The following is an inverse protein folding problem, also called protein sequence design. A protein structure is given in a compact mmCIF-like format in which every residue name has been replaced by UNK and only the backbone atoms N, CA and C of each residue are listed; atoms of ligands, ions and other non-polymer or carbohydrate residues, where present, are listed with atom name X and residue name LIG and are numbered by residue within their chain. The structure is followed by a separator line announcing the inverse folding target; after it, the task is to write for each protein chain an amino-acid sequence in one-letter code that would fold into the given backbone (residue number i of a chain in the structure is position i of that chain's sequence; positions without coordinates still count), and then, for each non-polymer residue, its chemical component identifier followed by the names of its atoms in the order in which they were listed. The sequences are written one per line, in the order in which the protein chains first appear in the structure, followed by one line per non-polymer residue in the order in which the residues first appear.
data_IF_473565527183
#
_entry.id   IF_473565527183
#
_cell.length_a   1.000
_cell.length_b   1.000
_cell.length_c   1.000
_cell.angle_alpha   90.00
_cell.angle_beta   90.00
_cell.angle_gamma   90.00
#
_symmetry.space_group_name_H-M   'P 1'
#
loop_
_entity.id
_entity.type
_entity.pdbx_description
1 polymer ?
#
# COMPACT_ATOMS: atom_id res chain seq x y z
N UNK A 1 17.04 -26.72 -15.68
CA UNK A 1 16.11 -27.49 -13.96
C UNK A 1 15.50 -26.32 -14.39
N UNK A 2 14.44 -27.23 -12.87
CA UNK A 2 12.89 -26.65 -13.02
C UNK A 2 12.86 -26.79 -11.29
N UNK A 3 12.91 -24.72 -10.59
CA UNK A 3 13.01 -24.95 -9.28
C UNK A 3 11.19 -24.09 -8.69
N UNK A 4 10.89 -25.21 -7.67
CA UNK A 4 9.60 -24.48 -7.22
C UNK A 4 9.34 -23.75 -6.41
N UNK A 5 8.80 -22.04 -6.75
CA UNK A 5 8.40 -21.21 -5.56
C UNK A 5 6.86 -20.89 -5.01
N UNK A 6 6.84 -21.14 -3.69
CA UNK A 6 5.67 -20.66 -3.10
C UNK A 6 5.45 -18.84 -2.85
N UNK A 7 3.79 -18.34 -3.13
CA UNK A 7 4.21 -17.07 -2.56
C UNK A 7 3.13 -17.35 -1.42
N UNK A 8 2.90 -15.91 -0.41
CA UNK A 8 2.17 -16.21 0.36
C UNK A 8 0.28 -16.57 0.29
N UNK A 9 0.15 -16.54 -1.26
CA UNK A 9 -1.23 -16.80 -1.49
C UNK A 9 -1.39 -18.09 -2.03
N UNK A 10 -0.15 -18.89 -1.95
CA UNK A 10 0.13 -20.63 -2.03
C UNK A 10 -0.40 -21.07 -3.77
N UNK A 11 0.45 -20.08 -4.44
CA UNK A 11 0.62 -20.06 -5.66
C UNK A 11 1.76 -20.96 -6.13
N UNK A 12 1.91 -21.89 -6.58
CA UNK A 12 3.56 -22.71 -6.92
C UNK A 12 3.80 -21.95 -8.50
N UNK A 13 5.23 -20.99 -8.82
CA UNK A 13 5.67 -21.04 -9.93
C UNK A 13 7.09 -21.83 -10.00
N UNK A 14 6.79 -22.11 -11.18
CA UNK A 14 8.07 -23.45 -11.93
C UNK A 14 8.64 -23.06 -12.40
N UNK A 15 9.42 -21.53 -12.16
CA UNK A 15 10.54 -21.31 -13.74
C UNK A 15 12.24 -22.26 -13.59
N UNK A 16 12.27 -22.24 -15.22
CA UNK A 16 13.19 -22.90 -15.22
C UNK A 16 14.87 -21.79 -15.17
N UNK A 17 15.95 -22.69 -15.17
CA UNK A 17 16.94 -22.23 -14.58
C UNK A 17 18.01 -22.77 -15.70
N UNK A 18 19.21 -22.34 -16.38
CA UNK A 18 20.30 -22.70 -16.77
C UNK A 18 20.78 -23.98 -15.58
N UNK A 19 21.63 -24.97 -15.87
CA UNK A 19 22.57 -25.62 -15.04
C UNK A 19 23.93 -24.79 -14.22
N UNK A 20 24.05 -23.99 -14.58
CA UNK A 20 25.32 -23.52 -13.87
C UNK A 20 25.09 -22.20 -13.42
N UNK A 21 23.55 -21.46 -13.43
CA UNK A 21 23.38 -20.63 -13.23
C UNK A 21 22.44 -20.72 -11.69
N UNK A 22 23.31 -19.51 -10.14
CA UNK A 22 22.75 -19.28 -9.14
C UNK A 22 21.44 -19.65 -9.00
N UNK A 23 20.42 -20.28 -8.53
CA UNK A 23 18.87 -20.07 -8.11
C UNK A 23 18.67 -19.12 -7.37
N UNK A 24 17.74 -17.74 -7.34
CA UNK A 24 17.49 -16.95 -6.07
C UNK A 24 17.03 -17.60 -5.19
N UNK A 25 16.82 -16.60 -4.33
CA UNK A 25 16.01 -16.98 -3.23
C UNK A 25 14.50 -17.07 -3.19
N UNK A 26 14.53 -15.86 -3.85
CA UNK A 26 12.73 -15.28 -4.16
C UNK A 26 12.64 -15.01 -5.48
N UNK A 27 11.25 -15.49 -5.83
CA UNK A 27 10.21 -15.72 -7.51
C UNK A 27 9.86 -14.53 -6.96
N UNK A 28 9.06 -13.80 -8.21
CA UNK A 28 8.00 -13.21 -8.35
C UNK A 28 6.98 -13.65 -9.07
N UNK A 29 6.08 -14.22 -8.15
CA UNK A 29 4.60 -14.74 -8.69
C UNK A 29 3.91 -14.28 -9.67
N UNK A 30 3.78 -14.79 -10.51
CA UNK A 30 3.43 -14.18 -12.22
C UNK A 30 2.32 -13.81 -12.12
N UNK A 31 1.31 -14.72 -10.88
CA UNK A 31 -0.39 -14.57 -11.13
C UNK A 31 0.04 -13.02 -9.81
N UNK A 32 0.56 -12.85 -9.05
CA UNK A 32 -0.04 -11.70 -7.74
C UNK A 32 1.01 -10.98 -7.84
N UNK A 33 2.35 -10.83 -8.29
CA UNK A 33 3.32 -10.04 -7.99
C UNK A 33 3.87 -10.17 -6.38
N UNK A 34 3.12 -10.99 -5.78
CA UNK A 34 4.31 -11.23 -3.93
C UNK A 34 5.34 -12.43 -4.68
N UNK A 35 6.40 -11.74 -3.57
CA UNK A 35 7.65 -12.42 -3.29
C UNK A 35 7.22 -14.28 -2.82
N UNK A 36 7.55 -15.17 -3.75
CA UNK A 36 7.84 -16.41 -3.49
C UNK A 36 9.03 -17.47 -3.28
N UNK A 37 9.20 -17.91 -2.30
CA UNK A 37 10.16 -18.51 -1.68
C UNK A 37 10.14 -20.17 -2.31
N UNK A 38 10.93 -20.82 -2.08
CA UNK A 38 11.53 -22.26 -2.22
C UNK A 38 10.89 -23.07 -1.43
N UNK A 39 10.49 -22.82 0.31
CA UNK A 39 9.78 -23.28 1.24
C UNK A 39 8.47 -23.10 1.13
N UNK A 40 7.71 -24.22 0.73
CA UNK A 40 5.78 -24.20 0.40
C UNK A 40 5.37 -23.79 1.85
N UNK A 41 5.92 -24.29 2.95
CA UNK A 41 5.53 -24.36 4.49
C UNK A 41 5.68 -22.68 5.01
N UNK A 42 6.26 -22.26 4.54
CA UNK A 42 6.60 -20.77 5.12
C UNK A 42 6.72 -19.59 3.81
N UNK A 43 5.82 -19.53 2.94
CA UNK A 43 6.32 -18.35 1.72
C UNK A 43 6.80 -17.30 2.70
N UNK A 44 7.61 -16.94 2.00
CA UNK A 44 7.48 -15.46 1.88
C UNK A 44 6.86 -14.20 2.81
N UNK A 45 6.72 -13.77 3.19
CA UNK A 45 5.92 -12.38 3.88
C UNK A 45 5.19 -11.20 2.19
N UNK A 46 4.11 -10.88 2.57
CA UNK A 46 3.85 -9.65 1.56
C UNK A 46 4.93 -8.29 1.55
N UNK A 47 5.27 -7.86 0.77
CA UNK A 47 6.06 -6.73 1.15
C UNK A 47 5.05 -6.00 2.34
N UNK A 48 5.99 -5.22 2.93
CA UNK A 48 5.09 -3.94 4.01
C UNK A 48 5.22 -2.80 2.98
N UNK A 49 3.95 -2.37 2.27
CA UNK A 49 3.78 -0.70 1.87
C UNK A 49 3.94 0.31 2.96
N UNK A 50 4.92 0.98 3.22
CA UNK A 50 4.93 2.45 4.01
C UNK A 50 3.66 3.17 3.61
N UNK A 51 3.00 3.71 4.26
CA UNK A 51 1.69 4.44 3.70
C UNK A 51 2.46 5.69 3.32
N UNK A 52 2.45 6.20 1.85
CA UNK A 52 2.42 7.63 1.40
C UNK A 52 1.73 8.44 2.64
N UNK A 53 2.23 9.46 2.67
CA UNK A 53 1.44 10.44 3.53
C UNK A 53 0.52 11.25 2.60
N UNK A 54 -0.73 11.19 3.64
CA UNK A 54 -2.12 11.77 2.87
C UNK A 54 -1.71 13.28 3.07
N UNK A 55 -3.00 14.08 2.47
CA UNK A 55 -3.18 15.38 2.21
C UNK A 55 -3.55 15.90 3.37
N UNK A 56 -3.99 15.17 4.30
CA UNK A 56 -4.44 15.89 5.78
C UNK A 56 -3.20 15.47 6.61
N UNK A 57 -2.09 14.98 6.89
CA UNK A 57 -1.24 14.23 7.48
C UNK A 57 -0.64 15.39 6.80
N UNK A 58 0.17 15.95 5.70
CA UNK A 58 0.30 17.59 5.34
C UNK A 58 0.16 18.52 6.08
N UNK A 59 -0.79 18.96 6.25
CA UNK A 59 -1.99 19.87 6.60
C UNK A 59 -1.71 19.87 7.96
N UNK A 60 -1.51 18.55 8.95
CA UNK A 60 -1.27 18.59 10.34
C UNK A 60 -0.02 18.61 10.49
N UNK A 61 1.16 18.64 9.71
CA UNK A 61 1.76 18.98 9.92
C UNK A 61 2.64 20.53 10.12
N UNK A 62 1.57 21.28 9.23
CA UNK A 62 1.56 23.27 9.32
C UNK A 62 0.44 23.76 10.06
N UNK A 63 -0.70 22.99 10.64
CA UNK A 63 -1.80 23.41 11.37
C UNK A 63 -2.11 22.78 12.63
N UNK A 64 -2.04 23.07 13.44
CA UNK A 64 -2.57 22.99 15.13
C UNK A 64 -4.29 22.56 14.90
N UNK A 65 -4.85 21.73 15.56
CA UNK A 65 -6.16 21.31 15.77
C UNK A 65 -6.86 22.68 15.85
N UNK A 66 -6.15 23.74 16.43
CA UNK A 66 -7.00 25.22 16.95
C UNK A 66 -6.69 26.16 15.80
N UNK A 67 -6.24 25.89 14.46
CA UNK A 67 -6.17 26.26 13.24
C UNK A 67 -7.25 25.65 12.48
N UNK A 68 -7.11 24.76 12.73
CA UNK A 68 -8.45 23.25 12.32
C UNK A 68 -9.31 23.89 12.19
N UNK A 69 -10.00 24.00 13.51
CA UNK A 69 -11.11 24.67 14.20
C UNK A 69 -11.53 26.10 13.80
N UNK A 70 -10.54 27.15 13.64
CA UNK A 70 -11.02 28.10 13.15
C UNK A 70 -11.22 28.21 11.51
N UNK A 71 -10.96 27.70 10.75
CA UNK A 71 -10.87 27.10 9.75
C UNK A 71 -11.86 26.71 9.36
N UNK A 72 -12.50 25.63 9.84
CA UNK A 72 -13.93 25.53 10.04
C UNK A 72 -15.34 26.15 10.56
N UNK A 73 -15.13 27.19 11.16
CA UNK A 73 -15.88 27.67 12.00
C UNK A 73 -16.39 29.12 10.89
N UNK A 74 -15.15 29.85 10.55
CA UNK A 74 -14.89 30.61 9.33
C UNK A 74 -15.85 29.69 7.51
N UNK A 75 -15.26 28.67 7.55
CA UNK A 75 -16.21 28.16 6.16
C UNK A 75 -17.76 27.96 6.66
N UNK A 76 -18.06 27.66 7.78
CA UNK A 76 -19.63 27.27 8.42
C UNK A 76 -20.42 28.95 8.32
N UNK A 77 -19.21 30.13 8.76
CA UNK A 77 -20.68 31.35 8.75
C UNK A 77 -20.39 31.84 7.63
N UNK A 78 -19.45 31.55 6.48
CA UNK A 78 -19.67 31.56 5.06
C UNK A 78 -20.62 31.31 4.68
N UNK A 79 -20.77 29.64 4.70
CA UNK A 79 -21.63 29.13 4.44
C UNK A 79 -23.62 29.35 4.98
N UNK A 80 -23.46 29.66 5.92
CA UNK A 80 -24.98 30.02 6.68
C UNK A 80 -25.36 31.65 6.58
N UNK A 81 -24.28 32.58 6.29
CA UNK A 81 -24.20 33.91 5.52
C UNK A 81 -24.90 33.64 3.57
N UNK A 82 -24.58 32.96 2.83
CA UNK A 82 -24.89 32.82 1.59
C UNK A 82 -25.87 31.99 1.76
N UNK A 83 -26.44 31.23 2.65
CA UNK A 83 -27.41 30.11 2.72
C UNK A 83 -29.18 30.83 2.99
N UNK A 84 -29.07 31.70 1.86
CA UNK A 84 -30.67 32.18 2.10
C UNK A 84 -31.64 31.12 1.49
N UNK A 85 -32.98 31.04 2.06
CA UNK A 85 -34.25 30.13 1.47
C UNK A 85 -33.94 30.71 0.34
N UNK A 86 -34.33 29.66 -0.81
CA UNK A 86 -35.31 30.09 -1.53
C UNK A 86 -36.74 29.50 -1.94
N UNK A 87 -37.23 30.33 -0.65
CA UNK A 87 -38.68 29.76 -0.45
C UNK A 87 -39.44 31.87 -0.50
#
# INVERSE_FOLDING_TARGET
MRVSFWCANMHETRPSFASDAPVPEFWDCPRCGLPAGQDQSSPPAPPRNEPYKTHLAYVKERRSDKDGAQILAEALERLRSSSRPIY
#
